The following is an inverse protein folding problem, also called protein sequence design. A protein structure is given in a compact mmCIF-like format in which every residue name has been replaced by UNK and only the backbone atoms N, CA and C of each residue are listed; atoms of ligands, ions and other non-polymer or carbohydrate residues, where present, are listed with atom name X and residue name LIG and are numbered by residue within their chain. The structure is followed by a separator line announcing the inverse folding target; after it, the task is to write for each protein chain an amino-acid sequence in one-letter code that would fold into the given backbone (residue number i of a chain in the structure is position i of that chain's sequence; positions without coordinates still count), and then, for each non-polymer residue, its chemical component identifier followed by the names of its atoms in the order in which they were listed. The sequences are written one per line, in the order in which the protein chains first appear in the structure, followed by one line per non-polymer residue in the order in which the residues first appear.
data_IF_050567558081
#
_entry.id   IF_050567558081
#
_cell.length_a   1.000
_cell.length_b   1.000
_cell.length_c   1.000
_cell.angle_alpha   90.00
_cell.angle_beta   90.00
_cell.angle_gamma   90.00
#
_symmetry.space_group_name_H-M   'P 1'
#
loop_
_entity.id
_entity.type
_entity.pdbx_description
1 polymer ?
#
# COMPACT_ATOMS: atom_id res chain seq x y z
N UNK A 1 10.31 -24.61 -18.42
CA UNK A 1 9.99 -23.69 -18.91
C UNK A 1 9.36 -22.67 -16.63
N UNK A 2 10.57 -22.30 -16.31
CA UNK A 2 9.92 -22.59 -14.93
C UNK A 2 10.17 -21.19 -14.24
N UNK A 3 9.60 -20.61 -14.23
CA UNK A 3 9.98 -18.88 -13.34
C UNK A 3 9.21 -18.09 -13.85
N UNK A 4 8.18 -17.25 -13.26
CA UNK A 4 7.23 -16.05 -13.48
C UNK A 4 7.83 -14.70 -13.75
N UNK A 5 9.54 -14.55 -13.61
CA UNK A 5 10.51 -14.35 -14.45
C UNK A 5 10.75 -13.76 -15.38
N UNK A 6 10.33 -15.14 -16.22
CA UNK A 6 10.87 -15.43 -17.44
C UNK A 6 9.60 -14.71 -18.23
N UNK A 7 8.45 -14.71 -17.80
CA UNK A 7 6.95 -13.56 -18.49
C UNK A 7 6.90 -12.37 -17.83
N UNK A 8 8.18 -11.18 -17.44
CA UNK A 8 8.19 -10.39 -16.99
C UNK A 8 9.44 -9.94 -17.94
N UNK A 9 9.20 -8.73 -18.80
CA UNK A 9 9.98 -8.23 -19.04
C UNK A 9 10.41 -7.21 -18.26
N UNK A 10 11.90 -6.71 -18.67
CA UNK A 10 12.21 -5.78 -17.81
C UNK A 10 11.53 -4.75 -18.24
N UNK A 11 10.51 -3.97 -17.19
CA UNK A 11 9.19 -3.01 -17.34
C UNK A 11 9.75 -2.00 -16.84
N UNK A 12 8.99 -0.75 -17.65
CA UNK A 12 9.48 0.74 -17.09
C UNK A 12 8.46 0.60 -16.10
N UNK A 13 9.13 0.89 -14.68
CA UNK A 13 8.21 1.93 -13.59
C UNK A 13 7.62 2.40 -13.66
N UNK A 14 6.03 2.15 -13.59
CA UNK A 14 5.29 3.28 -13.13
C UNK A 14 5.21 4.40 -12.32
N UNK A 15 6.53 5.15 -12.01
CA UNK A 15 6.46 5.86 -11.34
C UNK A 15 6.38 7.51 -12.12
N UNK A 16 5.39 8.15 -11.30
CA UNK A 16 4.39 9.55 -12.31
C UNK A 16 3.66 9.00 -13.03
N UNK A 17 3.35 7.84 -13.50
CA UNK A 17 2.45 7.55 -14.54
C UNK A 17 0.99 7.05 -14.03
N UNK A 18 -0.41 7.74 -14.31
CA UNK A 18 -1.21 7.37 -14.48
C UNK A 18 -1.47 6.02 -14.83
N UNK A 19 -2.17 5.18 -13.68
CA UNK A 19 -2.55 4.06 -14.05
C UNK A 19 -3.93 3.44 -14.00
N UNK A 20 -4.78 3.01 -14.70
CA UNK A 20 -5.96 2.77 -14.80
C UNK A 20 -6.16 2.11 -13.76
N UNK A 21 -7.60 2.57 -12.87
CA UNK A 21 -8.28 1.75 -11.90
C UNK A 21 -8.60 0.40 -11.97
N UNK A 22 -9.09 0.49 -13.02
CA UNK A 22 -9.44 -1.37 -13.48
C UNK A 22 -8.32 -2.43 -13.21
N UNK A 23 -7.06 -2.28 -13.84
CA UNK A 23 -6.01 -2.69 -13.71
C UNK A 23 -5.36 -2.98 -12.32
N UNK A 24 -5.71 -1.85 -11.82
CA UNK A 24 -5.00 -1.77 -10.47
C UNK A 24 -6.08 -2.77 -9.74
N UNK A 25 -7.42 -3.01 -9.82
CA UNK A 25 -8.29 -3.72 -9.36
C UNK A 25 -8.17 -5.19 -9.62
N UNK A 26 -7.74 -5.38 -10.97
CA UNK A 26 -7.55 -6.62 -11.50
C UNK A 26 -6.45 -7.50 -10.53
N UNK A 27 -5.46 -6.84 -10.50
CA UNK A 27 -4.04 -7.18 -9.85
C UNK A 27 -3.97 -7.07 -8.28
N UNK A 28 -5.16 -6.82 -8.11
CA UNK A 28 -5.27 -6.52 -6.43
C UNK A 28 -6.35 -7.50 -5.83
N UNK A 29 -7.07 -7.86 -6.81
CA UNK A 29 -8.23 -9.19 -6.70
C UNK A 29 -8.03 -10.40 -6.55
N UNK A 30 -6.87 -11.01 -6.83
CA UNK A 30 -6.21 -12.68 -6.13
C UNK A 30 -5.76 -12.12 -4.98
N UNK A 31 -5.29 -10.97 -3.80
CA UNK A 31 -5.15 -10.82 -3.08
C UNK A 31 -6.41 -10.73 -1.82
N UNK A 32 -7.47 -10.05 -2.11
CA UNK A 32 -8.73 -9.72 -1.48
C UNK A 32 -9.72 -11.36 -1.17
N UNK A 33 -8.81 -12.51 -2.02
CA UNK A 33 -9.78 -13.83 -2.52
C UNK A 33 -8.85 -14.72 -1.57
N UNK A 34 -7.66 -15.04 -1.08
CA UNK A 34 -6.51 -15.53 -0.72
C UNK A 34 -6.37 -15.51 0.89
N UNK A 35 -7.12 -16.27 1.77
CA UNK A 35 -6.72 -15.94 2.99
C UNK A 35 -5.02 -16.21 3.23
N UNK A 36 -4.62 -15.35 4.14
CA UNK A 36 -3.26 -15.46 4.80
C UNK A 36 -2.96 -16.79 5.46
N UNK A 37 -1.48 -17.29 5.09
CA UNK A 37 -1.41 -18.08 6.38
C UNK A 37 -1.03 -17.67 7.42
N UNK A 38 -0.97 -18.51 8.58
CA UNK A 38 -1.24 -18.57 10.27
C UNK A 38 -0.41 -17.78 10.90
N UNK A 39 1.06 -18.27 9.75
CA UNK A 39 2.40 -17.62 10.46
C UNK A 39 2.50 -16.18 9.86
N UNK A 40 1.86 -15.55 8.89
CA UNK A 40 2.45 -14.46 8.60
C UNK A 40 2.37 -13.09 9.53
N UNK A 41 2.99 -12.61 10.11
CA UNK A 41 2.78 -11.32 10.85
C UNK A 41 1.46 -10.33 10.02
N UNK A 42 0.73 -9.88 11.13
CA UNK A 42 -0.21 -8.45 10.99
C UNK A 42 0.54 -7.78 10.51
N UNK A 43 -0.69 -7.03 9.36
CA UNK A 43 -0.18 -5.47 8.72
C UNK A 43 -0.28 -4.37 9.91
N UNK A 44 -1.17 -5.21 11.11
CA UNK A 44 -1.39 -3.87 12.38
C UNK A 44 0.38 -4.15 12.99
N UNK A 45 0.52 -5.03 13.63
CA UNK A 45 1.70 -5.35 14.37
C UNK A 45 3.10 -4.65 13.42
N UNK A 46 2.62 -5.10 12.23
CA UNK A 46 4.23 -4.14 11.40
C UNK A 46 4.27 -2.96 11.71
N UNK A 47 2.81 -2.11 11.02
CA UNK A 47 2.89 -0.70 11.50
C UNK A 47 3.21 -0.24 12.45
N UNK A 48 2.31 -0.59 13.61
CA UNK A 48 2.54 -0.33 15.33
C UNK A 48 3.99 -0.20 15.79
N UNK A 49 4.51 -1.10 14.72
CA UNK A 49 6.29 -0.94 15.19
C UNK A 49 6.85 -0.35 14.34
N UNK A 50 6.37 0.16 13.92
CA UNK A 50 7.31 1.69 12.85
C UNK A 50 6.48 2.71 13.17
N UNK A 51 5.82 2.53 13.64
CA UNK A 51 5.24 3.96 14.65
C UNK A 51 5.91 4.07 15.52
N UNK A 52 5.99 3.28 16.50
CA UNK A 52 6.47 3.20 18.15
C UNK A 52 8.05 3.27 18.02
N UNK A 53 8.96 2.67 16.23
CA UNK A 53 10.02 2.61 16.80
C UNK A 53 10.78 3.72 16.72
N UNK A 54 12.04 4.13 17.57
CA UNK A 54 13.09 5.12 17.73
C UNK A 54 13.64 5.32 16.37
N UNK A 55 14.33 4.35 15.58
CA UNK A 55 14.88 4.33 14.23
C UNK A 55 14.40 3.63 13.57
N UNK A 56 13.80 3.90 12.17
CA UNK A 56 13.26 3.25 11.06
C UNK A 56 13.93 3.12 9.86
N UNK A 57 14.12 1.20 10.33
CA UNK A 57 15.63 0.65 9.24
C UNK A 57 15.52 0.52 7.64
N UNK A 58 14.05 1.06 7.14
CA UNK A 58 13.77 1.09 5.98
C UNK A 58 13.53 2.41 5.59
N UNK A 59 13.99 3.64 6.28
CA UNK A 59 13.88 4.67 5.70
C UNK A 59 14.92 5.26 4.31
N UNK A 60 13.81 5.73 3.81
CA UNK A 60 14.73 6.37 2.32
C UNK A 60 15.43 7.35 2.56
N UNK A 61 16.36 7.31 1.93
CA UNK A 61 17.84 8.19 2.38
C UNK A 61 17.14 9.61 1.85
N UNK A 62 17.75 10.27 2.96
CA UNK A 62 16.77 11.96 2.85
C UNK A 62 16.03 12.12 3.38
N UNK A 63 15.26 11.19 4.03
CA UNK A 63 13.88 11.37 5.01
C UNK A 63 14.48 11.23 6.15
N UNK A 64 13.17 11.68 6.81
CA UNK A 64 13.20 11.80 8.61
C UNK A 64 11.90 11.27 9.29
N UNK A 65 11.70 10.47 10.01
CA UNK A 65 10.78 10.01 10.68
C UNK A 65 9.70 11.06 10.95
N UNK A 66 8.21 10.77 11.26
CA UNK A 66 7.18 11.97 11.22
C UNK A 66 7.35 12.35 12.76
N UNK A 67 7.17 13.53 12.82
CA UNK A 67 6.72 14.18 14.21
C UNK A 67 5.94 13.08 15.35
N UNK A 68 6.73 13.20 16.46
CA UNK A 68 6.00 12.38 17.52
C UNK A 68 4.49 12.33 17.67
N UNK A 69 4.05 13.52 17.80
CA UNK A 69 2.56 13.64 17.70
C UNK A 69 1.92 13.34 17.00
N UNK A 70 2.36 13.59 15.57
CA UNK A 70 1.74 12.54 14.14
C UNK A 70 1.43 11.04 14.49
N UNK A 71 2.57 10.43 14.97
CA UNK A 71 3.30 9.02 15.22
C UNK A 71 2.15 8.60 16.31
N UNK A 72 2.02 9.31 17.18
CA UNK A 72 0.94 8.95 18.63
C UNK A 72 -0.61 8.91 17.97
N UNK A 73 -0.82 9.98 17.15
CA UNK A 73 -2.27 10.15 16.56
C UNK A 73 -2.43 9.26 15.63
N UNK A 74 -1.77 8.16 14.44
CA UNK A 74 -1.76 7.51 13.61
C UNK A 74 -1.44 5.99 14.49
N UNK A 75 -0.98 6.13 15.76
CA UNK A 75 -0.85 4.52 16.75
C UNK A 75 -2.16 4.43 17.04
N UNK A 76 -2.98 5.82 17.79
CA UNK A 76 -4.15 5.61 18.39
C UNK A 76 -5.21 4.76 17.10
N UNK A 77 -5.06 6.09 15.64
CA UNK A 77 -5.91 5.50 14.35
C UNK A 77 -6.02 4.09 14.17
N UNK A 78 -4.47 3.61 13.82
CA UNK A 78 -4.25 2.28 13.62
C UNK A 78 -5.25 1.34 15.05
N UNK A 79 -4.60 1.57 15.98
CA UNK A 79 -5.78 0.62 16.90
C UNK A 79 -7.21 0.59 16.94
N UNK A 80 -7.80 1.50 16.48
CA UNK A 80 -8.97 1.71 16.45
C UNK A 80 -9.53 0.92 15.03
N UNK A 81 -8.67 1.20 14.01
CA UNK A 81 -9.00 0.05 12.69
C UNK A 81 -8.42 -1.77 13.05
N UNK A 82 -7.47 -1.61 13.89
CA UNK A 82 -7.37 -2.93 14.26
C UNK A 82 -8.53 -4.19 15.26
N UNK A 83 -9.50 -3.57 15.39
CA UNK A 83 -10.72 -4.20 16.29
C UNK A 83 -10.80 -5.68 15.51
N UNK A 84 -11.01 -6.04 14.59
CA UNK A 84 -11.54 -6.90 13.48
C UNK A 84 -10.45 -7.37 12.27
N UNK A 85 -9.20 -7.28 12.24
CA UNK A 85 -8.74 -6.97 10.83
C UNK A 85 -8.89 -8.54 10.18
N UNK A 86 -9.65 -8.12 8.64
CA UNK A 86 -9.79 -9.18 7.45
C UNK A 86 -8.05 -10.27 7.51
N UNK A 87 -8.25 -11.48 7.77
CA UNK A 87 -6.64 -11.70 7.37
C UNK A 87 -6.37 -12.95 6.10
N UNK A 88 -6.76 -12.15 5.42
CA UNK A 88 -5.95 -12.06 4.11
C UNK A 88 -4.48 -11.51 3.42
N UNK A 89 -4.19 -12.11 2.73
CA UNK A 89 -2.63 -11.80 2.34
C UNK A 89 -2.83 -10.48 2.05
N UNK A 90 -1.93 -9.44 2.23
CA UNK A 90 -1.54 -8.27 2.14
C UNK A 90 -0.30 -8.22 1.78
N UNK A 91 -0.05 -7.30 0.79
CA UNK A 91 1.26 -6.99 0.16
C UNK A 91 2.09 -6.39 0.99
N UNK A 92 1.54 -5.29 1.49
CA UNK A 92 2.05 -4.37 1.96
C UNK A 92 2.97 -3.27 1.49
N UNK A 93 3.28 -3.20 0.27
CA UNK A 93 3.90 -2.24 -0.41
C UNK A 93 3.56 -2.28 -1.73
N UNK A 94 2.16 -1.70 -2.27
CA UNK A 94 1.95 -1.59 -3.78
C UNK A 94 2.05 -0.26 -4.11
N UNK A 95 3.40 0.30 -3.85
CA UNK A 95 3.83 1.15 -4.34
C UNK A 95 4.03 1.43 -6.03
N UNK A 96 4.17 1.96 -6.44
CA UNK A 96 4.38 2.45 -8.15
C UNK A 96 5.67 1.84 -8.22
N UNK A 97 6.49 1.32 -7.77
CA UNK A 97 8.05 0.42 -7.56
C UNK A 97 7.80 -0.90 -7.08
N UNK A 98 6.76 -1.31 -7.13
CA UNK A 98 6.55 -2.52 -6.72
C UNK A 98 5.61 -3.35 -7.68
N UNK A 99 4.79 -2.20 -8.58
CA UNK A 99 3.78 -2.71 -10.03
C UNK A 99 4.38 -2.42 -10.80
N UNK A 100 4.70 -3.56 -12.04
CA UNK A 100 5.32 -3.87 -13.24
C UNK A 100 3.97 -3.61 -14.15
N UNK A 101 4.46 -3.21 -15.13
CA UNK A 101 3.41 -3.12 -16.53
C UNK A 101 3.67 -4.06 -17.57
N UNK A 102 3.36 -5.74 -17.37
CA UNK A 102 3.52 -6.05 -18.42
C UNK A 102 2.91 -5.67 -19.65
N UNK A 103 2.74 -7.66 -20.66
CA UNK A 103 1.88 -7.16 -22.25
C UNK A 103 0.43 -6.80 -21.86
N UNK A 104 0.01 -6.79 -22.91
CA UNK A 104 -1.66 -6.10 -22.89
C UNK A 104 -2.12 -5.52 -21.68
N UNK A 105 -1.04 -4.73 -20.95
CA UNK A 105 -1.89 -3.66 -19.76
C UNK A 105 -1.47 -4.49 -18.49
N UNK A 106 -1.46 -5.80 -18.45
CA UNK A 106 -1.32 -6.77 -17.41
C UNK A 106 -0.31 -6.21 -16.39
N UNK A 107 -1.03 -5.74 -15.12
CA UNK A 107 0.00 -5.27 -13.69
C UNK A 107 0.35 -7.00 -13.64
N UNK A 108 1.99 -6.87 -12.82
CA UNK A 108 2.50 -7.60 -11.77
C UNK A 108 2.49 -7.15 -10.26
N UNK A 109 2.57 -7.55 -9.55
CA UNK A 109 2.67 -7.28 -8.04
C UNK A 109 4.55 -7.66 -7.68
N UNK A 110 4.99 -7.21 -6.71
CA UNK A 110 6.76 -7.75 -7.08
C UNK A 110 6.98 -7.42 -5.60
N UNK A 111 7.94 -7.85 -5.03
CA UNK A 111 8.70 -7.87 -3.70
C UNK A 111 7.28 -7.42 -2.32
N UNK A 112 6.83 -8.55 -2.26
CA UNK A 112 5.67 -8.54 -0.86
C UNK A 112 6.31 -8.18 0.19
N UNK A 113 5.98 -7.86 1.49
CA UNK A 113 6.34 -7.37 2.61
C UNK A 113 5.87 -9.04 3.23
N UNK A 114 5.09 -9.30 3.20
CA UNK A 114 4.72 -11.15 3.70
C UNK A 114 3.50 -10.94 4.77
N UNK A 115 2.67 -9.38 4.53
CA UNK A 115 1.89 -9.76 5.66
C UNK A 115 0.37 -9.97 5.20
N UNK A 116 -0.25 -10.32 6.52
CA UNK A 116 -1.80 -10.78 6.99
C UNK A 116 -2.55 -9.70 7.20
N UNK A 117 -3.35 -9.06 6.28
CA UNK A 117 -4.25 -8.13 6.75
C UNK A 117 -5.08 -7.81 5.82
N UNK A 118 -5.81 -6.12 5.85
CA UNK A 118 -7.08 -6.23 5.26
C UNK A 118 -6.66 -5.20 3.95
N UNK A 119 -6.95 -5.77 2.82
CA UNK A 119 -7.00 -5.53 1.64
C UNK A 119 -7.06 -3.98 0.84
N UNK A 120 -7.77 -3.02 1.83
CA UNK A 120 -7.78 -2.06 2.12
C UNK A 120 -6.65 -0.95 2.18
N UNK A 121 -5.75 -1.37 3.12
CA UNK A 121 -4.27 -1.04 3.12
C UNK A 121 -3.95 -0.73 1.65
N UNK A 122 -3.62 -1.98 0.88
CA UNK A 122 -3.00 -2.09 -0.25
C UNK A 122 -3.61 -1.19 -1.76
N UNK A 123 -4.98 -1.08 -1.78
CA UNK A 123 -5.96 -0.35 -2.31
C UNK A 123 -5.80 1.13 -1.99
N UNK A 124 -5.60 1.87 -0.29
CA UNK A 124 -4.99 2.70 -0.36
C UNK A 124 -3.71 3.59 -1.06
N UNK A 125 -2.64 2.27 -0.69
CA UNK A 125 -1.84 2.77 -1.13
C UNK A 125 -1.65 2.78 -2.72
N UNK A 126 -2.02 1.67 -3.18
CA UNK A 126 -1.90 1.79 -4.74
C UNK A 126 -2.33 2.94 -5.42
N UNK A 127 -3.60 3.44 -4.88
CA UNK A 127 -4.39 4.67 -5.37
C UNK A 127 -3.34 6.04 -4.94
N UNK A 128 -3.19 6.03 -3.73
CA UNK A 128 -1.86 7.36 -3.71
C UNK A 128 -0.93 7.27 -4.09
N UNK A 129 -0.24 5.83 -4.77
CA UNK A 129 1.01 6.11 -5.16
C UNK A 129 1.09 6.11 -6.98
N UNK A 130 -0.02 5.87 -7.15
CA UNK A 130 -0.02 5.45 -9.21
C UNK A 130 -1.33 6.79 -9.53
N UNK A 131 -1.75 7.95 -8.54
CA UNK A 131 -2.89 8.75 -8.88
C UNK A 131 -2.51 9.56 -10.15
N UNK A 132 -1.10 10.12 -10.53
CA UNK A 132 -1.18 11.35 -11.27
C UNK A 132 -1.33 12.67 -10.79
N UNK A 133 -2.15 12.85 -11.54
CA UNK A 133 -2.72 14.35 -11.00
C UNK A 133 -4.17 14.31 -10.37
N UNK A 134 -4.69 13.24 -10.27
CA UNK A 134 -6.16 12.82 -9.62
C UNK A 134 -5.99 13.35 -7.79
N UNK A 135 -7.35 13.52 -7.39
CA UNK A 135 -7.24 13.30 -5.95
C UNK A 135 -7.65 11.89 -5.44
N UNK A 136 -6.87 11.96 -4.20
CA UNK A 136 -6.11 10.77 -3.92
C UNK A 136 -7.22 10.06 -3.62
N UNK A 137 -8.66 10.88 -2.71
CA UNK A 137 -9.87 10.88 -2.12
C UNK A 137 -10.55 10.04 -3.32
N UNK A 138 -11.06 10.63 -4.40
CA UNK A 138 -11.31 10.04 -5.32
C UNK A 138 -11.02 8.43 -5.96
N UNK A 139 -10.01 8.64 -6.40
CA UNK A 139 -9.42 7.21 -6.88
C UNK A 139 -9.34 6.34 -5.78
N UNK A 140 -9.08 6.44 -4.83
CA UNK A 140 -9.07 5.52 -3.57
C UNK A 140 -10.45 4.96 -3.32
N UNK A 141 -11.80 6.05 -3.40
CA UNK A 141 -12.64 5.70 -3.17
C UNK A 141 -13.39 4.77 -4.45
N UNK A 142 -13.14 5.14 -5.82
CA UNK A 142 -13.01 4.24 -6.69
C UNK A 142 -12.92 2.83 -7.24
N UNK A 143 -11.68 2.93 -6.48
CA UNK A 143 -11.33 1.77 -6.71
C UNK A 143 -11.29 0.79 -5.57
N UNK A 144 -11.42 1.25 -4.41
CA UNK A 144 -12.14 0.49 -3.15
C UNK A 144 -13.83 -0.17 -3.49
N UNK A 145 -14.57 0.51 -4.18
CA UNK A 145 -15.78 0.45 -4.85
C UNK A 145 -15.51 -0.72 -6.26
N UNK A 146 -14.43 -1.09 -7.23
CA UNK A 146 -14.34 -1.77 -7.87
C UNK A 146 -13.83 -3.30 -7.34
N UNK A 147 -13.65 -3.13 -6.37
CA UNK A 147 -12.91 -4.24 -5.38
C UNK A 147 -13.71 -4.54 -4.17
N UNK A 148 -14.99 -4.11 -4.25
CA UNK A 148 -15.75 -4.50 -3.39
C UNK A 148 -16.06 -4.48 -1.80
N UNK A 149 -15.27 -3.75 -1.45
CA UNK A 149 -14.68 -3.49 -0.08
C UNK A 149 -14.83 -1.91 0.14
N UNK A 150 -15.06 -2.37 1.40
CA UNK A 150 -15.79 -0.40 2.30
C UNK A 150 -14.93 0.33 2.05
N UNK A 151 -15.22 1.28 1.43
CA UNK A 151 -14.49 2.58 1.07
C UNK A 151 -14.74 3.28 2.44
N UNK A 152 -15.16 3.33 3.72
CA UNK A 152 -15.11 3.79 5.12
C UNK A 152 -13.79 3.26 5.56
N UNK A 153 -13.36 2.50 5.38
CA UNK A 153 -12.04 1.72 5.82
C UNK A 153 -11.27 1.84 5.42
N UNK A 154 -10.52 3.46 5.86
CA UNK A 154 -9.48 4.05 5.00
C UNK A 154 -8.42 3.92 6.37
N UNK A 155 -7.46 2.94 5.75
CA UNK A 155 -5.65 3.22 6.41
C UNK A 155 -5.28 4.78 6.16
N UNK A 156 -4.60 5.07 7.40
CA UNK A 156 -3.64 5.80 7.44
C UNK A 156 -3.33 6.65 6.09
N UNK A 157 -3.89 7.01 5.07
CA UNK A 157 -3.32 7.37 3.44
C UNK A 157 -3.41 9.17 4.03
N UNK A 158 -4.70 9.66 4.96
CA UNK A 158 -4.56 11.27 5.17
C UNK A 158 -3.86 11.80 5.81
N UNK A 159 -2.35 12.35 4.73
CA UNK A 159 -1.98 13.47 5.12
C UNK A 159 -2.21 14.18 4.08
N UNK A 160 -3.41 15.90 3.76
CA UNK A 160 -3.55 16.38 2.73
C UNK A 160 -2.73 17.37 2.08
N UNK A 161 -1.25 16.92 1.99
CA UNK A 161 -0.78 17.55 0.88
C UNK A 161 0.80 16.29 0.93
N UNK A 162 0.54 15.66 1.16
CA UNK A 162 1.88 14.19 0.50
C UNK A 162 1.00 13.24 1.07
N UNK A 163 0.89 12.19 0.34
CA UNK A 163 1.43 10.84 0.09
C UNK A 163 2.64 10.40 0.43
N UNK A 164 3.37 10.83 1.88
CA UNK A 164 4.41 9.81 2.23
C UNK A 164 3.92 9.29 3.33
N UNK A 165 4.21 8.22 3.19
CA UNK A 165 3.47 7.43 4.27
C UNK A 165 3.82 7.61 5.55
N UNK A 166 3.15 7.43 6.53
CA UNK A 166 3.06 7.48 8.11
C UNK A 166 3.68 7.46 8.71
N UNK A 167 5.30 7.27 7.99
CA UNK A 167 6.58 6.74 8.51
C UNK A 167 7.67 7.86 8.23
N UNK A 168 7.82 8.75 6.63
CA UNK A 168 8.59 9.16 6.16
C UNK A 168 8.28 10.76 5.49
N UNK A 169 8.59 11.75 6.40
CA UNK A 169 8.74 13.12 5.17
C UNK A 169 9.71 13.52 5.02
N UNK A 170 9.66 14.07 3.24
CA UNK A 170 11.01 14.48 3.11
C UNK A 170 11.17 16.11 3.90
N UNK A 171 12.33 16.46 3.73
CA UNK A 171 13.07 17.55 3.87
C UNK A 171 12.30 18.86 2.69
N UNK A 172 11.76 19.89 3.37
CA UNK A 172 11.24 20.62 2.29
C UNK A 172 12.56 21.07 0.95
N UNK A 173 11.98 21.57 -0.05
CA UNK A 173 12.45 22.37 -0.69
C UNK A 173 11.30 23.54 -1.55
#
# INVERSE_FOLDING_TARGET
MWTVAARILPGYTLKNRLVPIEYLAAALRPLRDQPAPAHLPTLTDWLSMRLTATEVVDMPSGRTTAPEAERQHAAALLSELAEQPPQMICHGDTSSKNILMGPAGKLYLIDPRDLSGDIAYDVAVAACKTKGTEPIDTRAVELAKLMAIDGERRYLAHDRQNCRGVIAQCPGQ
#
